data_IF_259193863007
#
_entry.id   IF_259193863007
#
_cell.length_a   1.000
_cell.length_b   1.000
_cell.length_c   1.000
_cell.angle_alpha   90.00
_cell.angle_beta   90.00
_cell.angle_gamma   90.00
#
_symmetry.space_group_name_H-M   'P 1'
#
loop_
_entity.id
_entity.type
_entity.pdbx_description
1 polymer ?
#
# COMPACT_ATOMS: atom_id res chain seq x y z
N UNK A 1 0.93 9.37 -10.64
CA UNK A 1 1.65 7.93 -11.50
C UNK A 1 -0.03 7.32 -11.94
N UNK A 2 0.25 6.20 -13.11
CA UNK A 2 -1.05 6.01 -13.80
C UNK A 2 -0.22 4.04 -13.33
N UNK A 3 -0.86 3.13 -12.43
CA UNK A 3 -1.00 1.52 -12.94
C UNK A 3 -2.41 0.97 -13.10
N UNK A 4 -2.38 0.07 -14.50
CA UNK A 4 -2.92 -0.74 -15.36
C UNK A 4 -4.31 0.35 -15.07
N UNK A 5 -4.33 1.67 -15.72
CA UNK A 5 -5.59 2.56 -15.72
C UNK A 5 -5.63 3.30 -14.53
N UNK A 6 -5.91 3.13 -13.45
CA UNK A 6 -5.83 4.02 -12.06
C UNK A 6 -4.54 4.75 -11.70
N UNK A 7 -4.97 5.99 -11.42
CA UNK A 7 -4.49 7.00 -11.19
C UNK A 7 -4.39 7.52 -9.73
N UNK A 8 -2.66 7.58 -9.95
CA UNK A 8 -2.35 7.80 -8.11
C UNK A 8 -1.73 9.36 -8.48
N UNK A 9 -2.39 10.22 -7.18
CA UNK A 9 -2.00 11.37 -7.28
C UNK A 9 -0.49 11.55 -6.87
N UNK A 10 0.43 12.49 -6.66
CA UNK A 10 1.54 12.92 -6.01
C UNK A 10 1.82 12.81 -4.54
N UNK A 11 0.14 13.14 -3.86
CA UNK A 11 0.11 13.28 -2.49
C UNK A 11 -0.02 11.97 -1.63
N UNK A 12 -0.53 10.89 -2.95
CA UNK A 12 -0.39 9.45 -2.35
C UNK A 12 0.56 8.67 -2.22
N UNK A 13 1.54 9.05 -3.49
CA UNK A 13 2.58 8.60 -3.95
C UNK A 13 4.08 8.91 -2.52
N UNK A 14 3.81 10.35 -1.87
CA UNK A 14 4.74 10.86 -0.89
C UNK A 14 4.14 10.23 0.30
N UNK A 15 2.94 9.87 0.23
CA UNK A 15 2.26 9.07 1.99
C UNK A 15 2.98 7.89 2.00
N UNK A 16 3.05 6.99 0.65
CA UNK A 16 3.55 5.64 0.43
C UNK A 16 4.74 5.68 0.51
N UNK A 17 5.50 6.23 0.14
CA UNK A 17 7.40 6.45 0.54
C UNK A 17 7.56 7.21 1.80
N UNK A 18 7.16 7.54 2.49
CA UNK A 18 7.15 8.46 4.21
C UNK A 18 6.73 6.68 4.41
N UNK A 19 5.58 6.07 4.66
CA UNK A 19 4.87 5.05 5.22
C UNK A 19 5.72 3.74 5.20
N UNK A 20 6.69 3.51 3.89
CA UNK A 20 7.57 2.68 3.83
C UNK A 20 8.78 2.57 4.39
N UNK A 21 9.37 4.19 4.45
CA UNK A 21 10.90 4.42 5.74
C UNK A 21 10.59 3.98 6.77
N UNK A 22 9.02 4.73 7.53
CA UNK A 22 8.68 4.34 8.87
C UNK A 22 8.43 2.79 9.49
N UNK A 23 7.88 1.95 8.10
CA UNK A 23 8.13 0.81 8.27
C UNK A 23 8.95 0.08 7.63
N UNK A 24 9.98 0.39 7.23
CA UNK A 24 11.29 -0.41 6.82
C UNK A 24 11.85 -1.46 7.60
N UNK A 25 11.70 -2.27 7.27
CA UNK A 25 12.55 -4.05 8.56
C UNK A 25 11.58 -3.79 9.74
N UNK A 26 10.01 -3.23 9.63
CA UNK A 26 9.20 -3.76 10.69
C UNK A 26 8.59 -5.09 10.28
N UNK A 27 8.35 -5.74 11.86
CA UNK A 27 7.81 -7.01 11.89
C UNK A 27 6.25 -6.76 13.05
N UNK A 28 5.82 -7.20 12.80
CA UNK A 28 4.45 -7.58 13.75
C UNK A 28 3.69 -9.04 13.37
N UNK A 29 4.14 -9.53 14.54
CA UNK A 29 3.66 -11.15 14.71
C UNK A 29 4.88 -11.76 14.28
N UNK A 30 5.63 -11.68 14.42
CA UNK A 30 6.48 -12.44 13.22
C UNK A 30 6.42 -12.07 11.23
N UNK A 31 5.27 -11.17 11.32
CA UNK A 31 5.07 -10.86 9.89
C UNK A 31 5.80 -9.21 9.54
N UNK A 32 6.42 -9.32 8.41
CA UNK A 32 7.69 -8.06 8.28
C UNK A 32 6.32 -7.49 7.56
N UNK A 33 5.98 -5.98 7.33
CA UNK A 33 4.94 -5.30 6.63
C UNK A 33 6.01 -4.82 5.59
N UNK A 34 5.43 -5.35 4.10
CA UNK A 34 5.89 -5.38 2.59
C UNK A 34 4.55 -4.38 1.98
N UNK A 35 3.65 -4.09 2.37
CA UNK A 35 2.93 -3.81 1.53
C UNK A 35 3.09 -1.89 0.96
N UNK A 36 3.83 -1.18 1.87
CA UNK A 36 4.19 0.08 1.19
C UNK A 36 5.41 -0.36 0.22
N UNK A 37 6.28 -1.24 0.43
CA UNK A 37 7.65 -1.47 0.01
C UNK A 37 6.85 -2.13 -1.65
N UNK A 38 5.85 -2.70 -1.71
CA UNK A 38 5.60 -3.40 -2.86
C UNK A 38 4.41 -1.99 -3.60
N UNK A 39 3.93 -1.32 -2.75
CA UNK A 39 3.44 -0.49 -3.73
C UNK A 39 4.14 0.41 -4.36
N UNK A 40 5.22 1.21 -3.40
CA UNK A 40 6.68 1.74 -4.05
C UNK A 40 6.76 1.34 -5.55
N UNK A 41 7.42 -0.03 -5.13
CA UNK A 41 7.98 -0.56 -5.91
C UNK A 41 7.04 -0.51 -7.84
N UNK A 42 6.09 -0.78 -7.40
CA UNK A 42 4.85 -0.86 -8.44
C UNK A 42 4.91 0.37 -9.00
N UNK A 43 4.26 1.21 -8.40
CA UNK A 43 4.13 3.05 -8.55
C UNK A 43 5.67 3.22 -9.51
N UNK A 44 6.83 3.35 -8.94
CA UNK A 44 8.06 3.97 -9.39
C UNK A 44 8.38 2.87 -10.51
N UNK A 45 7.74 2.12 -11.47
CA UNK A 45 7.95 0.43 -12.08
C UNK A 45 9.17 -0.03 -11.70
N UNK A 46 9.76 -0.23 -10.64
CA UNK A 46 10.87 -1.31 -10.25
C UNK A 46 10.38 -2.38 -10.47
N UNK A 47 9.11 -2.67 -10.00
CA UNK A 47 8.23 -3.82 -10.36
C UNK A 47 7.67 -4.06 -11.32
N UNK A 48 7.22 -4.81 -12.52
CA UNK A 48 6.02 -4.96 -13.05
C UNK A 48 4.87 -6.20 -12.47
N UNK A 49 3.46 -5.50 -12.29
CA UNK A 49 2.63 -6.21 -11.59
C UNK A 49 2.30 -7.56 -11.96
N UNK A 50 2.86 -8.13 -12.95
CA UNK A 50 2.75 -8.98 -13.50
C UNK A 50 3.49 -10.03 -13.21
N UNK A 51 4.84 -9.69 -12.49
CA UNK A 51 5.64 -10.26 -12.03
C UNK A 51 5.63 -10.47 -10.55
N UNK A 52 4.52 -10.04 -9.58
CA UNK A 52 4.43 -10.00 -8.61
C UNK A 52 3.51 -11.33 -8.43
N UNK A 53 3.79 -12.28 -7.71
CA UNK A 53 3.19 -13.63 -6.87
C UNK A 53 1.67 -13.28 -6.26
N UNK A 54 0.75 -13.51 -7.04
CA UNK A 54 -0.84 -13.69 -6.51
C UNK A 54 -0.50 -13.33 -5.01
N UNK A 55 -0.27 -14.19 -4.36
CA UNK A 55 0.13 -14.01 -2.50
C UNK A 55 0.44 -12.91 -2.23
N UNK A 56 1.60 -12.37 -2.58
CA UNK A 56 2.19 -11.23 -2.15
C UNK A 56 1.12 -9.83 -2.58
N UNK A 57 0.44 -10.09 -3.85
CA UNK A 57 -0.41 -8.89 -3.99
C UNK A 57 -1.80 -8.86 -2.51
N UNK A 58 -1.70 -10.51 -2.32
CA UNK A 58 -2.92 -10.49 -1.42
C UNK A 58 -2.57 -9.92 -0.11
N UNK A 59 -1.41 -10.30 0.62
CA UNK A 59 -0.62 -10.18 1.35
C UNK A 59 -0.57 -8.57 1.93
N UNK A 60 -0.17 -7.52 0.58
CA UNK A 60 -0.01 -6.24 0.23
C UNK A 60 -1.60 -5.81 0.88
N UNK A 61 -2.65 -6.09 -0.39
CA UNK A 61 -3.72 -5.49 0.29
C UNK A 61 -4.24 -6.03 1.62
N UNK A 62 -4.50 -6.94 1.86
CA UNK A 62 -4.50 -7.22 3.69
C UNK A 62 -3.94 -6.20 4.89
N UNK A 63 -2.40 -6.02 4.65
CA UNK A 63 -1.53 -5.14 5.71
C UNK A 63 -1.97 -4.06 5.02
N UNK A 64 -2.63 -3.68 3.96
CA UNK A 64 -2.90 -2.06 3.84
C UNK A 64 -4.51 -1.78 4.48
N UNK A 65 -5.14 -3.20 4.34
CA UNK A 65 -6.51 -3.13 5.31
C UNK A 65 -6.45 -2.85 6.66
N UNK A 66 -5.69 -3.95 7.27
CA UNK A 66 -5.10 -3.68 8.41
C UNK A 66 -4.83 -2.23 8.95
N UNK A 67 -3.85 -2.00 8.44
CA UNK A 67 -3.18 -0.59 8.46
C UNK A 67 -4.16 0.47 8.61
N UNK A 68 -5.17 0.52 7.58
CA UNK A 68 -6.47 1.45 7.44
C UNK A 68 -7.31 1.35 8.58
N UNK A 69 -7.58 0.28 8.81
CA UNK A 69 -8.56 -0.01 9.99
C UNK A 69 -7.92 0.44 11.86
N UNK A 70 -6.64 0.03 11.63
CA UNK A 70 -5.87 0.34 12.99
C UNK A 70 -5.65 1.70 13.22
N UNK A 71 -5.75 2.60 12.19
CA UNK A 71 -5.53 4.22 12.43
C UNK A 71 -6.46 4.83 11.95
N UNK A 72 -7.87 4.05 11.42
CA UNK A 72 -9.19 4.67 11.26
C UNK A 72 -9.66 4.87 12.71
N UNK A 73 -9.28 4.38 13.92
CA UNK A 73 -9.53 3.95 15.53
C UNK A 73 -9.03 5.76 15.79
N UNK A 74 -7.64 6.23 15.74
CA UNK A 74 -7.15 7.09 16.47
C UNK A 74 -7.12 8.51 15.67
N UNK A 75 -8.38 9.41 16.57
CA UNK A 75 -8.65 11.06 16.44
C UNK A 75 -7.70 11.90 15.48
N UNK A 76 -6.21 11.72 15.95
CA UNK A 76 -5.43 12.65 15.51
C UNK A 76 -4.77 12.42 14.60
N UNK A 77 -5.03 11.44 14.02
CA UNK A 77 -4.40 10.66 12.45
C UNK A 77 -5.33 10.42 11.20
N UNK A 78 -5.40 11.09 10.36
CA UNK A 78 -5.72 11.42 8.92
C UNK A 78 -5.77 10.34 8.01
N UNK A 79 -5.93 9.08 7.93
CA UNK A 79 -5.77 7.90 7.31
C UNK A 79 -6.80 7.95 6.10
N UNK A 80 -6.85 9.20 5.82
CA UNK A 80 -7.86 8.98 4.71
C UNK A 80 -6.95 8.86 3.35
N UNK A 81 -5.69 9.46 2.85
CA UNK A 81 -5.01 9.10 1.88
C UNK A 81 -4.25 7.73 2.04
N UNK A 82 -4.24 6.27 2.48
CA UNK A 82 -3.90 5.16 3.00
C UNK A 82 -4.75 4.68 2.74
N UNK A 83 -6.39 5.21 2.62
CA UNK A 83 -7.77 4.74 2.65
C UNK A 83 -8.12 4.53 0.97
N UNK A 84 -7.23 5.66 0.29
CA UNK A 84 -7.49 6.15 -0.52
C UNK A 84 -6.90 5.54 -1.93
N UNK A 85 -5.53 4.91 -1.19
CA UNK A 85 -4.29 3.97 -1.83
C UNK A 85 -5.20 2.56 -1.68
N UNK A 86 -5.48 2.45 -0.76
CA UNK A 86 -6.15 0.80 -0.44
C UNK A 86 -7.29 0.41 -1.50
N UNK A 87 -8.12 1.50 -1.43
CA UNK A 87 -9.07 1.08 -2.51
C UNK A 87 -8.38 1.12 -4.02
N UNK A 88 -7.78 1.60 -4.25
CA UNK A 88 -7.16 1.93 -5.49
C UNK A 88 -6.80 0.04 -6.12
N UNK A 89 -5.86 0.22 -5.22
CA UNK A 89 -4.98 -1.00 -5.14
C UNK A 89 -6.16 -2.34 -5.08
N UNK A 90 -7.09 -2.14 -4.69
CA UNK A 90 -8.60 -3.54 -4.20
C UNK A 90 -8.79 -3.30 -5.56
N UNK A 91 -8.63 -2.53 -6.52
CA UNK A 91 -9.63 -2.23 -7.85
C UNK A 91 -8.29 -2.66 -8.81
N UNK A 92 -7.37 -2.58 -8.78
CA UNK A 92 -6.33 -3.87 -9.44
C UNK A 92 -6.00 -5.09 -9.44
N UNK A 93 -6.48 -5.32 -7.77
CA UNK A 93 -7.08 -6.94 -7.91
C UNK A 93 -7.94 -7.28 -8.50
N UNK A 94 -8.48 -6.58 -9.13
CA UNK A 94 -10.87 -6.92 -9.59
C UNK A 94 -11.40 -7.68 -8.16
N UNK A 95 -11.03 -6.60 -7.06
CA UNK A 95 -11.56 -6.61 -6.29
C UNK A 95 -12.66 -5.31 -5.84
#
# INVERSE_FOLDING_TARGET
MQLKGIIFSTEEMEEIELLKELCENMTVDGVEIVCFKVLSDLLNNRVRFEDISKEVLQITQLQMNDYVHFWSDIDWYDSRMVESVSMKFGKLLGN
#
